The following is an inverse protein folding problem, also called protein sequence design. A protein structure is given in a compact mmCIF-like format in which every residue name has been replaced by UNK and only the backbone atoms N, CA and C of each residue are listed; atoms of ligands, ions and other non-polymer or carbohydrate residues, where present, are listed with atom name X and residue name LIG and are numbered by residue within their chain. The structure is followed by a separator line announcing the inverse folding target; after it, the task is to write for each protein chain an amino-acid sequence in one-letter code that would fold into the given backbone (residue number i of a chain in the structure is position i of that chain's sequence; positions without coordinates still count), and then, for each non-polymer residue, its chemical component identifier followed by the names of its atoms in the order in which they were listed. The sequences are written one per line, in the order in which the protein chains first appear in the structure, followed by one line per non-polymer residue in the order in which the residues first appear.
data_IF_082554028736
#
_entry.id   IF_082554028736
#
_cell.length_a   1.000
_cell.length_b   1.000
_cell.length_c   1.000
_cell.angle_alpha   90.00
_cell.angle_beta   90.00
_cell.angle_gamma   90.00
#
_symmetry.space_group_name_H-M   'P 1'
#
loop_
_entity.id
_entity.type
_entity.pdbx_description
1 polymer ?
#
# COMPACT_ATOMS: atom_id res chain seq x y z
N UNK A 1 13.39 -29.74 -22.17
CA UNK A 1 13.00 -29.19 -20.78
C UNK A 1 13.73 -27.56 -20.67
N UNK A 2 12.98 -26.66 -20.64
CA UNK A 2 14.16 -25.60 -20.64
C UNK A 2 14.69 -25.18 -19.56
N UNK A 3 16.00 -25.46 -18.94
CA UNK A 3 16.33 -24.80 -17.85
C UNK A 3 16.28 -23.61 -17.06
N UNK A 4 16.34 -22.58 -18.46
CA UNK A 4 15.69 -21.37 -17.86
C UNK A 4 14.02 -20.67 -17.19
N UNK A 5 13.20 -21.87 -17.34
CA UNK A 5 11.73 -22.06 -16.45
C UNK A 5 12.20 -22.86 -14.95
N UNK A 6 13.28 -23.64 -15.43
CA UNK A 6 13.33 -24.25 -13.41
C UNK A 6 14.08 -23.19 -12.77
N UNK A 7 14.75 -22.48 -13.07
CA UNK A 7 16.01 -21.76 -12.45
C UNK A 7 14.82 -20.57 -11.27
N UNK A 8 13.79 -20.19 -11.38
CA UNK A 8 13.09 -19.14 -10.59
C UNK A 8 12.45 -20.34 -9.37
N UNK A 9 11.72 -21.43 -9.53
CA UNK A 9 11.51 -22.28 -8.84
C UNK A 9 12.49 -22.61 -7.89
N UNK A 10 13.81 -23.30 -8.38
CA UNK A 10 14.92 -23.63 -7.59
C UNK A 10 15.71 -22.54 -6.64
N UNK A 11 15.76 -21.38 -7.17
CA UNK A 11 15.80 -20.09 -6.69
C UNK A 11 14.98 -20.29 -5.09
N UNK A 12 13.80 -19.91 -5.71
CA UNK A 12 12.73 -20.19 -4.48
C UNK A 12 12.82 -20.89 -3.40
N UNK A 13 13.15 -22.04 -3.70
CA UNK A 13 13.07 -23.68 -2.94
C UNK A 13 14.83 -22.95 -2.23
N UNK A 14 15.72 -22.86 -3.18
CA UNK A 14 17.07 -23.06 -2.02
C UNK A 14 16.70 -21.33 -0.80
N UNK A 15 16.36 -20.35 -1.43
CA UNK A 15 15.64 -19.64 -0.61
C UNK A 15 15.26 -19.70 0.82
N UNK A 16 13.62 -20.39 0.63
CA UNK A 16 13.07 -21.19 1.27
C UNK A 16 14.17 -22.31 2.50
N UNK A 17 14.46 -23.18 2.01
CA UNK A 17 15.91 -23.91 2.64
C UNK A 17 16.59 -23.10 3.41
N UNK A 18 17.13 -22.08 2.78
CA UNK A 18 18.58 -21.67 3.55
C UNK A 18 17.79 -20.41 4.68
N UNK A 19 16.18 -20.00 4.36
CA UNK A 19 15.67 -19.22 5.70
C UNK A 19 14.99 -20.38 6.29
N UNK A 20 15.23 -21.52 6.36
CA UNK A 20 14.19 -22.42 7.17
C UNK A 20 15.61 -23.10 8.28
N UNK A 21 16.93 -23.23 7.64
CA UNK A 21 18.69 -23.76 8.10
C UNK A 21 18.69 -22.53 9.02
N UNK A 22 18.60 -21.42 8.72
CA UNK A 22 18.80 -19.94 9.42
C UNK A 22 17.79 -19.90 10.88
N UNK A 23 16.83 -19.91 10.62
CA UNK A 23 15.87 -20.27 11.78
C UNK A 23 16.19 -21.38 12.97
N UNK A 24 16.14 -22.63 12.56
CA UNK A 24 16.92 -23.94 12.89
C UNK A 24 17.69 -23.90 13.79
N UNK A 25 19.13 -23.55 12.76
CA UNK A 25 20.32 -23.64 13.28
C UNK A 25 21.34 -21.99 13.91
N UNK A 26 20.76 -21.04 13.58
CA UNK A 26 21.11 -19.37 13.86
C UNK A 26 20.53 -19.12 14.97
N UNK A 27 18.78 -19.16 14.71
CA UNK A 27 17.92 -18.45 15.97
C UNK A 27 17.76 -19.36 17.12
N UNK A 28 18.07 -20.34 16.55
CA UNK A 28 17.78 -21.61 18.24
C UNK A 28 15.92 -21.23 18.04
N UNK A 29 15.14 -21.12 16.63
CA UNK A 29 13.62 -20.88 16.91
C UNK A 29 12.66 -21.32 17.23
N UNK A 30 11.70 -21.40 18.58
CA UNK A 30 11.07 -22.08 19.15
C UNK A 30 9.61 -22.29 18.80
N UNK A 31 9.86 -23.31 17.82
CA UNK A 31 8.27 -23.88 16.56
C UNK A 31 7.06 -24.04 17.61
N UNK A 32 7.30 -24.63 18.84
CA UNK A 32 6.61 -24.92 19.93
C UNK A 32 5.52 -23.54 20.41
N UNK A 33 6.67 -22.67 20.75
CA UNK A 33 6.00 -21.48 21.45
C UNK A 33 5.17 -20.57 19.78
N UNK A 34 6.10 -21.09 18.74
CA UNK A 34 5.21 -20.15 17.64
C UNK A 34 3.85 -20.81 17.74
N UNK A 35 3.83 -21.79 17.40
CA UNK A 35 2.51 -22.27 17.14
C UNK A 35 1.64 -22.35 18.56
N UNK A 36 2.20 -22.07 19.51
CA UNK A 36 1.05 -22.03 21.03
C UNK A 36 0.82 -20.80 20.90
N UNK A 37 1.48 -19.48 20.46
CA UNK A 37 1.22 -17.87 20.16
C UNK A 37 0.01 -18.08 19.20
N UNK A 38 -0.04 -18.57 18.21
CA UNK A 38 -1.09 -18.48 16.87
C UNK A 38 -1.98 -19.27 16.90
N UNK A 39 -2.24 -20.60 18.26
CA UNK A 39 -3.53 -20.91 18.87
C UNK A 39 -3.68 -20.19 19.46
N UNK A 40 -3.51 -19.66 20.37
CA UNK A 40 -3.58 -18.26 21.34
C UNK A 40 -3.97 -16.89 20.53
N UNK A 41 -3.79 -16.87 19.34
CA UNK A 41 -4.36 -15.58 18.71
C UNK A 41 -6.08 -15.46 18.94
N UNK A 42 -6.54 -13.90 19.12
CA UNK A 42 -8.24 -14.34 19.06
C UNK A 42 -8.39 -13.39 17.82
N UNK A 43 -9.66 -15.06 17.73
CA UNK A 43 -10.66 -14.75 16.47
C UNK A 43 -11.06 -13.73 16.10
N UNK A 44 -11.51 -12.77 17.23
CA UNK A 44 -12.51 -11.66 17.13
C UNK A 44 -11.25 -10.42 16.42
N UNK A 45 -10.28 -10.09 16.77
CA UNK A 45 -9.18 -9.51 16.65
C UNK A 45 -8.82 -9.66 14.95
N UNK A 46 -8.63 -11.10 15.00
CA UNK A 46 -8.24 -11.26 13.30
C UNK A 46 -9.47 -10.97 12.36
N UNK A 47 -10.51 -11.52 12.80
CA UNK A 47 -11.80 -11.46 11.50
C UNK A 47 -12.05 -9.38 11.85
N UNK A 48 -11.61 -8.62 13.01
CA UNK A 48 -11.91 -7.24 12.69
C UNK A 48 -10.85 -6.86 11.80
N UNK A 49 -9.38 -7.17 11.44
CA UNK A 49 -8.47 -6.95 10.94
C UNK A 49 -9.20 -6.96 9.27
N UNK A 50 -9.10 -8.17 9.27
CA UNK A 50 -9.66 -8.77 7.66
C UNK A 50 -11.46 -7.80 7.08
N UNK A 51 -12.18 -7.77 8.00
CA UNK A 51 -12.99 -6.78 8.26
C UNK A 51 -12.71 -5.58 7.46
N UNK A 52 -11.95 -4.52 8.20
CA UNK A 52 -11.12 -3.17 7.87
C UNK A 52 -10.73 -3.32 6.68
N UNK A 53 -9.85 -4.67 6.24
CA UNK A 53 -9.01 -4.70 4.68
C UNK A 53 -10.14 -4.84 3.58
N UNK A 54 -11.12 -5.22 3.72
CA UNK A 54 -12.61 -5.54 2.87
C UNK A 54 -13.49 -4.35 2.93
N UNK A 55 -13.44 -3.98 3.69
CA UNK A 55 -14.25 -2.42 4.56
C UNK A 55 -13.05 -1.31 2.91
N UNK A 56 -11.95 -1.69 3.31
CA UNK A 56 -10.86 -0.51 2.91
C UNK A 56 -11.21 -0.62 0.99
N UNK A 57 -11.59 -2.10 0.28
CA UNK A 57 -11.46 -2.71 -0.60
C UNK A 57 -12.90 -2.13 -1.18
N UNK A 58 -14.06 -1.85 -0.69
CA UNK A 58 -15.65 -1.48 -0.76
C UNK A 58 -15.29 -0.05 -1.10
N UNK A 59 -14.29 0.95 -0.26
CA UNK A 59 -14.28 2.49 -0.08
C UNK A 59 -13.01 2.37 -1.29
N UNK A 60 -12.33 2.09 -1.68
CA UNK A 60 -11.00 2.10 -2.89
C UNK A 60 -12.13 2.05 -4.50
N UNK A 61 -13.12 0.59 -4.39
CA UNK A 61 -13.96 0.63 -5.47
C UNK A 61 -14.93 2.06 -5.42
N UNK A 62 -15.19 2.69 -4.70
CA UNK A 62 -15.64 3.47 -4.72
C UNK A 62 -14.84 5.40 -4.80
N UNK A 63 -14.36 4.90 -4.50
CA UNK A 63 -13.17 6.42 -4.87
C UNK A 63 -13.00 5.90 -6.40
N UNK A 64 -12.58 5.11 -7.14
CA UNK A 64 -12.54 5.02 -8.62
C UNK A 64 -13.60 5.01 -9.21
N UNK A 65 -14.72 4.91 -8.88
CA UNK A 65 -15.49 5.43 -9.42
C UNK A 65 -16.48 6.98 -9.33
N UNK A 66 -15.61 7.54 -8.36
CA UNK A 66 -15.68 9.13 -8.48
C UNK A 66 -14.60 9.18 -9.20
N UNK A 67 -13.33 8.98 -9.48
CA UNK A 67 -12.61 9.30 -10.24
C UNK A 67 -13.17 9.06 -11.98
N UNK A 68 -13.71 8.24 -12.11
CA UNK A 68 -14.48 7.88 -13.50
C UNK A 68 -15.70 8.96 -14.06
N UNK A 69 -16.31 9.38 -13.06
CA UNK A 69 -17.49 10.11 -13.25
C UNK A 69 -17.02 11.53 -14.49
N UNK A 70 -16.09 11.86 -14.97
CA UNK A 70 -15.86 12.68 -15.81
C UNK A 70 -16.16 12.19 -16.74
N UNK A 71 -15.78 10.77 -17.11
CA UNK A 71 -16.16 10.21 -19.15
C UNK A 71 -17.35 9.02 -18.60
N UNK A 72 -17.39 8.97 -17.67
CA UNK A 72 -18.18 7.12 -17.44
C UNK A 72 -18.96 7.01 -16.02
N UNK A 73 -20.50 7.04 -16.25
CA UNK A 73 -21.18 6.80 -14.62
C UNK A 73 -21.10 4.59 -14.72
N UNK A 74 -20.06 4.71 -13.56
CA UNK A 74 -20.07 2.99 -13.32
C UNK A 74 -20.50 3.05 -11.89
N UNK A 75 -21.66 1.74 -11.10
CA UNK A 75 -21.85 1.89 -10.01
C UNK A 75 -20.67 1.60 -9.52
N UNK A 76 -19.80 1.29 -8.05
CA UNK A 76 -18.70 1.83 -7.03
C UNK A 76 -18.76 -0.34 -6.95
N UNK A 77 -19.76 -0.64 -6.54
CA UNK A 77 -19.61 -2.21 -6.24
C UNK A 77 -19.27 -2.88 -7.79
N UNK A 78 -19.83 -2.53 -8.91
CA UNK A 78 -19.38 -2.94 -10.13
C UNK A 78 -17.78 -3.22 -10.42
N UNK A 79 -16.95 -2.16 -9.53
CA UNK A 79 -15.80 -2.16 -9.90
C UNK A 79 -14.73 -3.22 -8.91
N UNK A 80 -15.60 -3.51 -7.89
CA UNK A 80 -15.08 -4.19 -6.46
C UNK A 80 -13.91 -5.93 -7.06
N UNK A 81 -14.56 -6.33 -8.51
CA UNK A 81 -14.58 -7.41 -8.77
C UNK A 81 -12.94 -7.22 -9.42
N UNK A 82 -12.49 -5.56 -10.13
CA UNK A 82 -11.45 -6.04 -10.54
C UNK A 82 -10.82 -5.48 -10.03
N UNK A 83 -10.67 -4.87 -8.49
CA UNK A 83 -9.90 -4.22 -7.71
C UNK A 83 -9.42 -5.56 -6.72
N UNK A 84 -10.34 -6.54 -6.43
CA UNK A 84 -9.50 -7.99 -5.81
C UNK A 84 -9.25 -8.69 -6.85
N UNK A 85 -9.78 -8.88 -7.73
CA UNK A 85 -8.61 -9.41 -8.62
C UNK A 85 -6.96 -8.84 -9.77
N UNK A 86 -7.05 -7.57 -9.43
CA UNK A 86 -6.19 -6.81 -9.86
C UNK A 86 -5.18 -7.29 -8.18
N UNK A 87 -5.21 -6.68 -7.39
CA UNK A 87 -4.83 -7.27 -5.97
C UNK A 87 -4.10 -8.49 -5.42
N UNK A 88 -4.96 -9.67 -5.86
CA UNK A 88 -4.76 -10.83 -6.00
C UNK A 88 -3.30 -10.74 -6.50
N UNK A 89 -3.52 -10.45 -7.86
CA UNK A 89 -2.64 -10.45 -9.17
C UNK A 89 -1.15 -9.71 -8.23
N UNK A 90 -1.56 -8.76 -8.20
CA UNK A 90 -0.18 -8.23 -7.48
C UNK A 90 0.46 -9.15 -5.97
N UNK A 91 -0.61 -9.35 -5.17
CA UNK A 91 -0.29 -10.62 -3.66
C UNK A 91 0.71 -12.00 -4.61
N UNK A 92 0.05 -12.40 -5.59
CA UNK A 92 0.92 -13.64 -6.23
C UNK A 92 1.95 -13.56 -7.11
N UNK A 93 1.95 -12.28 -7.82
CA UNK A 93 3.06 -12.03 -8.95
C UNK A 93 3.42 -11.08 -8.85
N UNK A 94 3.67 -9.88 -7.84
CA UNK A 94 3.93 -9.16 -7.05
C UNK A 94 4.10 -7.86 -8.42
N UNK A 95 4.79 -6.47 -7.78
CA UNK A 95 4.68 -5.54 -7.81
C UNK A 95 4.43 -4.96 -9.69
N UNK A 96 4.96 -5.22 -10.39
CA UNK A 96 4.52 -5.56 -11.78
C UNK A 96 3.31 -5.87 -12.44
N UNK A 97 2.28 -6.79 -11.87
CA UNK A 97 1.02 -7.35 -11.94
C UNK A 97 -0.28 -5.91 -11.45
N UNK A 98 0.82 -4.92 -10.72
CA UNK A 98 -0.32 -3.74 -10.03
C UNK A 98 -1.06 -3.10 -11.35
N UNK A 99 -0.36 -3.09 -12.54
CA UNK A 99 -0.90 -2.51 -13.84
C UNK A 99 -2.18 -3.29 -14.61
N UNK A 100 -2.24 -4.24 -14.02
CA UNK A 100 -3.41 -5.57 -14.41
C UNK A 100 -4.71 -4.41 -13.69
N UNK A 101 -4.55 -3.52 -12.86
CA UNK A 101 -5.90 -3.21 -12.31
C UNK A 101 -6.33 -2.62 -13.43
N UNK A 102 -5.80 -0.95 -13.45
CA UNK A 102 -6.63 -0.55 -14.49
C UNK A 102 -6.58 -1.17 -15.78
N UNK A 103 -6.00 -1.86 -16.74
CA UNK A 103 -6.34 -2.88 -17.63
C UNK A 103 -7.88 -3.42 -17.36
N UNK A 104 -8.05 -4.19 -16.56
CA UNK A 104 -9.07 -4.87 -15.79
C UNK A 104 -10.51 -3.73 -15.94
N UNK A 105 -10.09 -2.30 -15.25
CA UNK A 105 -11.23 -1.82 -15.20
C UNK A 105 -11.25 -0.82 -16.45
N UNK A 106 -10.57 -0.69 -17.47
CA UNK A 106 -10.64 -0.40 -18.77
C UNK A 106 -11.19 -1.01 -19.81
N UNK A 107 -11.36 -2.24 -19.27
CA UNK A 107 -12.10 -3.68 -20.43
C UNK A 107 -13.24 -3.48 -19.60
N UNK A 108 -13.67 -3.27 -18.36
CA UNK A 108 -15.27 -3.52 -17.67
C UNK A 108 -15.97 -2.47 -17.94
N UNK A 109 -15.26 -1.47 -18.08
CA UNK A 109 -15.79 -0.06 -18.20
C UNK A 109 -15.65 0.73 -19.77
N UNK A 110 -14.94 -0.19 -21.07
CA UNK A 110 -15.10 -0.33 -22.27
C UNK A 110 -14.40 0.96 -22.43
N UNK A 111 -13.56 1.89 -21.56
CA UNK A 111 -12.64 2.89 -21.51
C UNK A 111 -11.06 2.59 -22.42
N UNK A 112 -10.23 3.73 -22.58
CA UNK A 112 -8.99 3.18 -22.84
C UNK A 112 -8.13 2.58 -22.09
N UNK A 113 -7.12 1.90 -22.11
CA UNK A 113 -6.23 1.67 -21.06
C UNK A 113 -5.28 2.92 -20.69
N UNK A 114 -4.62 3.77 -21.61
CA UNK A 114 -3.97 4.83 -21.19
C UNK A 114 -4.79 5.70 -20.17
N UNK A 115 -6.11 5.83 -20.52
CA UNK A 115 -6.99 6.83 -19.51
C UNK A 115 -7.17 5.96 -18.10
N UNK A 116 -7.15 4.75 -17.95
CA UNK A 116 -7.09 4.16 -17.04
C UNK A 116 -5.40 3.91 -16.08
N UNK A 117 -4.83 4.38 -16.78
CA UNK A 117 -3.13 4.95 -16.35
C UNK A 117 -2.71 5.71 -15.75
N UNK A 118 -4.13 7.00 -16.28
CA UNK A 118 -3.87 8.47 -15.82
C UNK A 118 -4.81 8.10 -14.43
N UNK A 119 -6.10 7.80 -13.96
CA UNK A 119 -6.84 7.90 -13.30
C UNK A 119 -5.95 6.54 -12.20
N UNK A 120 -5.17 6.01 -12.39
CA UNK A 120 -4.11 5.26 -10.90
C UNK A 120 -2.90 5.85 -10.72
N UNK A 121 -2.83 6.67 -11.90
CA UNK A 121 -1.31 7.84 -11.62
C UNK A 121 -1.97 8.95 -10.38
N UNK A 122 -3.36 9.28 -10.56
CA UNK A 122 -4.29 9.87 -9.79
C UNK A 122 -4.27 9.42 -8.37
N UNK A 123 -4.81 8.22 -8.36
CA UNK A 123 -4.91 7.29 -7.15
C UNK A 123 -3.67 7.07 -6.96
N UNK A 124 -2.65 6.96 -7.24
CA UNK A 124 -1.35 6.94 -6.62
C UNK A 124 -0.98 8.02 -5.59
N UNK A 125 -1.26 9.17 -6.07
CA UNK A 125 -0.79 10.44 -5.70
C UNK A 125 -1.80 10.57 -3.86
N UNK A 126 -3.17 10.29 -4.45
CA UNK A 126 -3.87 10.50 -3.17
C UNK A 126 -3.63 9.36 -2.11
N UNK A 127 -2.98 8.24 -2.36
CA UNK A 127 -2.71 7.34 -1.47
C UNK A 127 -0.94 7.55 -0.56
N UNK A 128 -0.75 8.06 -1.44
CA UNK A 128 0.77 8.86 -0.83
C UNK A 128 0.68 9.96 0.06
N UNK A 129 -0.15 10.95 -0.16
CA UNK A 129 -0.63 12.03 0.38
C UNK A 129 -1.32 11.56 1.86
N UNK A 130 -2.28 10.62 1.74
CA UNK A 130 -3.00 9.95 2.69
C UNK A 130 -1.94 9.10 3.89
N UNK A 131 -0.88 8.21 3.10
CA UNK A 131 -0.22 7.43 4.04
C UNK A 131 0.72 8.28 4.76
N UNK A 132 1.34 9.71 4.27
CA UNK A 132 2.09 10.35 4.82
C UNK A 132 1.71 11.18 5.46
N UNK A 133 0.40 11.74 5.48
CA UNK A 133 -0.70 12.34 6.81
C UNK A 133 -0.45 11.30 8.06
N UNK A 134 -0.91 10.18 7.96
CA UNK A 134 -1.61 9.06 8.93
C UNK A 134 0.56 8.94 9.73
N UNK A 135 1.40 8.27 8.55
CA UNK A 135 2.43 7.57 9.39
C UNK A 135 3.08 9.16 10.17
N UNK A 136 3.05 10.51 8.85
CA UNK A 136 3.97 11.69 10.46
C UNK A 136 2.77 12.04 11.72
N UNK A 137 1.54 11.86 11.20
CA UNK A 137 0.71 12.15 12.56
C UNK A 137 1.17 11.28 13.79
N UNK A 138 0.92 9.78 13.36
CA UNK A 138 1.51 8.85 14.28
C UNK A 138 2.60 9.48 14.97
N UNK A 139 3.49 9.51 14.22
CA UNK A 139 4.90 9.83 14.60
C UNK A 139 5.38 10.90 15.66
N UNK A 140 4.25 12.13 15.09
CA UNK A 140 4.25 13.55 15.53
C UNK A 140 3.81 13.16 17.34
N UNK A 141 2.63 12.59 17.32
CA UNK A 141 2.12 12.64 18.51
C UNK A 141 2.15 10.74 19.26
N UNK A 142 3.39 10.21 19.01
CA UNK A 142 4.11 9.26 19.79
C UNK A 142 3.71 8.95 20.82
N UNK A 143 3.83 8.12 21.53
CA UNK A 143 3.97 7.85 22.66
C UNK A 143 5.44 8.05 23.54
N UNK A 144 5.52 8.96 25.09
CA UNK A 144 6.97 9.12 25.65
C UNK A 144 7.40 7.61 26.19
N UNK A 145 6.45 6.67 25.94
CA UNK A 145 7.46 5.07 26.52
C UNK A 145 7.81 4.84 24.94
N UNK A 146 7.69 5.35 23.94
CA UNK A 146 8.28 4.53 22.60
C UNK A 146 9.85 4.66 22.84
N UNK A 147 10.51 3.64 22.27
CA UNK A 147 12.19 3.99 22.02
C UNK A 147 12.44 4.69 20.72
N UNK A 148 13.55 5.82 21.46
CA UNK A 148 13.63 7.06 20.69
C UNK A 148 12.46 7.89 20.32
N UNK A 149 11.94 8.03 21.53
CA UNK A 149 10.57 9.01 21.07
C UNK A 149 10.92 10.45 20.97
N UNK A 150 11.57 11.11 21.13
CA UNK A 150 12.13 12.46 20.76
C UNK A 150 12.65 12.66 18.83
N UNK A 151 13.32 11.29 18.63
CA UNK A 151 13.78 11.19 17.28
C UNK A 151 12.53 10.96 16.35
N UNK A 152 11.59 10.14 16.89
CA UNK A 152 10.15 10.31 16.33
C UNK A 152 9.22 11.37 16.04
N UNK A 153 9.15 11.96 17.36
CA UNK A 153 8.39 12.84 17.43
C UNK A 153 8.57 14.52 16.56
N UNK A 154 9.67 14.46 16.57
CA UNK A 154 10.67 15.40 15.71
C UNK A 154 11.00 14.96 13.91
N UNK A 155 11.31 14.37 13.53
CA UNK A 155 10.71 13.50 12.58
C UNK A 155 9.37 13.51 12.16
N UNK A 156 8.44 12.96 12.78
CA UNK A 156 6.93 12.90 12.62
C UNK A 156 6.31 14.59 12.64
N UNK A 157 6.35 15.59 13.45
CA UNK A 157 6.11 16.77 12.98
C UNK A 157 6.82 17.90 12.21
N UNK A 158 8.03 17.33 11.43
CA UNK A 158 8.76 18.20 10.63
C UNK A 158 7.98 17.41 8.83
N UNK A 159 7.98 16.16 9.75
CA UNK A 159 7.13 15.26 8.26
C UNK A 159 5.45 15.56 8.11
N UNK A 160 4.93 16.04 9.61
CA UNK A 160 3.32 16.38 9.00
C UNK A 160 3.43 17.77 7.97
N UNK A 161 4.36 18.78 9.11
CA UNK A 161 4.46 20.51 8.45
C UNK A 161 4.44 20.18 7.38
N UNK A 162 5.35 18.86 6.57
CA UNK A 162 6.03 19.07 5.48
C UNK A 162 5.16 18.60 3.87
N UNK A 163 3.72 17.57 4.74
CA UNK A 163 3.09 16.64 3.69
C UNK A 163 1.67 17.74 3.72
N UNK A 164 1.63 18.74 5.07
CA UNK A 164 0.24 19.65 4.79
C UNK A 164 0.66 20.74 4.03
N UNK A 165 2.22 20.86 3.91
CA UNK A 165 2.46 22.47 3.31
C UNK A 165 2.25 21.86 1.23
N UNK A 166 2.65 20.87 1.57
CA UNK A 166 2.98 19.94 0.02
C UNK A 166 0.99 19.81 -0.31
N UNK A 167 0.07 19.27 0.15
CA UNK A 167 -1.26 19.37 0.41
C UNK A 167 -1.57 21.09 -0.06
N UNK A 168 -1.24 21.18 0.96
CA UNK A 168 -1.94 22.73 0.10
C UNK A 168 -1.23 23.50 -1.23
N UNK A 169 0.32 23.16 -1.18
CA UNK A 169 0.79 23.76 -2.41
C UNK A 169 -0.41 22.77 -3.73
N UNK A 170 -0.45 21.84 -3.93
CA UNK A 170 -1.01 20.82 -4.73
C UNK A 170 -2.57 21.09 -4.69
N UNK A 171 -2.99 21.74 -3.57
CA UNK A 171 -4.59 22.41 -4.00
C UNK A 171 -4.33 23.81 -4.54
N UNK A 172 -3.35 24.35 -3.99
CA UNK A 172 -3.17 26.06 -4.77
C UNK A 172 -3.06 26.01 -6.36
N UNK A 173 -1.93 24.83 -6.50
CA UNK A 173 -2.15 24.71 -8.34
C UNK A 173 -3.12 24.35 -8.80
N UNK A 174 -3.91 23.84 -8.41
CA UNK A 174 -5.39 22.56 -8.79
C UNK A 174 -6.29 23.99 -8.92
N UNK A 175 -5.97 24.98 -8.37
CA UNK A 175 -7.17 26.46 -8.31
C UNK A 175 -6.67 27.05 -9.00
N UNK A 176 -5.16 27.31 -9.12
CA UNK A 176 -4.43 28.50 -9.33
C UNK A 176 -3.25 28.27 -10.46
N UNK A 177 -3.38 26.91 -11.23
CA UNK A 177 -2.10 26.63 -11.31
C UNK A 177 -1.32 27.60 -12.26
N UNK A 178 -2.59 28.59 -13.47
CA UNK A 178 -2.20 29.31 -14.25
C UNK A 178 -1.28 30.23 -13.27
N UNK A 179 -1.71 30.89 -12.51
CA UNK A 179 -1.23 32.07 -11.67
C UNK A 179 0.26 31.58 -11.00
N UNK A 180 0.39 30.16 -10.59
CA UNK A 180 1.28 29.11 -10.19
C UNK A 180 2.31 29.76 -11.03
N UNK A 181 1.87 29.01 -12.15
CA UNK A 181 3.37 28.94 -12.95
C UNK A 181 3.65 29.82 -13.74
N UNK A 182 2.93 31.34 -14.13
CA UNK A 182 3.34 32.32 -14.37
C UNK A 182 3.98 33.30 -13.21
N UNK A 183 3.78 32.72 -12.11
CA UNK A 183 4.77 33.55 -10.65
C UNK A 183 6.04 33.14 -10.56
N UNK A 184 5.99 31.11 -10.99
CA UNK A 184 7.27 30.57 -10.83
C UNK A 184 8.41 30.66 -12.03
N UNK A 185 7.51 31.34 -13.30
CA UNK A 185 7.99 31.39 -14.64
C UNK A 185 8.90 32.77 -14.17
N UNK A 186 8.40 33.87 -13.57
CA UNK A 186 8.60 35.14 -13.74
C UNK A 186 9.80 35.50 -12.62
N UNK A 187 9.82 34.44 -11.50
CA UNK A 187 10.77 34.32 -10.73
C UNK A 187 11.81 34.26 -11.04
N UNK A 188 12.02 33.09 -11.53
CA UNK A 188 13.01 32.25 -11.66
C UNK A 188 13.59 32.59 -13.50
N UNK A 189 13.14 33.08 -14.18
CA UNK A 189 13.57 33.55 -15.35
C UNK A 189 15.19 34.54 -15.71
N UNK A 190 15.30 35.21 -14.27
CA UNK A 190 16.38 35.81 -14.13
C UNK A 190 17.83 35.11 -13.77
N UNK A 191 17.40 33.82 -13.42
CA UNK A 191 18.19 32.50 -13.15
C UNK A 191 18.67 31.77 -14.28
N UNK A 192 17.35 31.32 -14.92
CA UNK A 192 17.27 30.41 -16.24
C UNK A 192 16.36 30.42 -17.18
N UNK A 193 16.03 30.59 -18.24
CA UNK A 193 14.71 31.08 -18.78
C UNK A 193 14.68 29.56 -18.93
N UNK A 194 15.29 28.86 -19.52
CA UNK A 194 15.16 27.08 -19.84
C UNK A 194 14.38 26.43 -18.55
N UNK A 195 15.09 26.67 -17.19
CA UNK A 195 15.08 25.89 -16.27
C UNK A 195 13.52 26.35 -15.63
N UNK A 196 13.12 27.89 -15.68
CA UNK A 196 11.38 28.58 -15.62
C UNK A 196 10.75 28.45 -16.16
N UNK A 197 10.77 28.05 -17.71
CA UNK A 197 9.87 27.63 -18.80
C UNK A 197 9.12 25.94 -18.40
N UNK A 198 10.94 24.82 -18.18
CA UNK A 198 10.74 23.92 -17.99
C UNK A 198 9.08 23.28 -16.31
N UNK A 199 9.87 24.50 -14.96
CA UNK A 199 9.09 24.11 -14.19
C UNK A 199 7.59 24.78 -14.39
N UNK A 200 7.63 25.80 -15.07
CA UNK A 200 5.85 26.10 -15.71
C UNK A 200 5.43 24.86 -16.05
N UNK A 201 5.89 24.20 -17.28
CA UNK A 201 5.14 23.81 -17.79
C UNK A 201 5.11 22.14 -16.94
N UNK A 202 5.79 21.92 -15.81
CA UNK A 202 5.24 20.83 -15.17
C UNK A 202 4.34 21.51 -14.39
N UNK A 203 4.47 22.26 -13.69
CA UNK A 203 3.09 22.79 -13.09
C UNK A 203 1.96 22.81 -13.45
N UNK A 204 1.76 22.90 -14.96
CA UNK A 204 0.76 23.13 -16.10
C UNK A 204 0.14 21.62 -15.93
N UNK A 205 1.01 20.39 -16.35
CA UNK A 205 1.05 19.25 -16.26
C UNK A 205 0.38 18.69 -15.56
N UNK A 206 1.19 19.23 -14.11
CA UNK A 206 0.50 18.35 -12.58
C UNK A 206 -1.31 19.15 -12.38
N UNK A 207 -1.38 20.16 -12.88
CA UNK A 207 -2.72 20.81 -12.82
C UNK A 207 -3.61 20.54 -13.44
N UNK A 208 -2.88 19.83 -14.74
CA UNK A 208 -3.68 19.10 -15.90
C UNK A 208 -4.12 17.67 -15.07
N UNK A 209 -2.97 16.96 -14.77
CA UNK A 209 -3.21 16.02 -13.61
C UNK A 209 -4.44 15.81 -12.56
N UNK A 210 -4.09 16.92 -12.11
CA UNK A 210 -5.36 16.91 -10.89
C UNK A 210 -6.61 17.24 -11.03
N UNK A 211 -6.97 18.41 -12.29
CA UNK A 211 -7.96 18.55 -13.17
C UNK A 211 -8.85 17.05 -14.07
N UNK A 212 -8.26 16.13 -13.80
CA UNK A 212 -8.83 14.85 -14.26
C UNK A 212 -10.05 14.55 -13.38
N UNK A 213 -10.01 15.26 -12.34
CA UNK A 213 -11.11 15.09 -10.97
C UNK A 213 -12.04 16.45 -11.72
N UNK A 214 -13.50 16.76 -11.95
CA UNK A 214 -13.89 17.40 -12.77
C UNK A 214 -14.38 18.30 -11.52
N UNK A 215 -14.15 18.32 -10.41
CA UNK A 215 -15.29 19.15 -9.35
C UNK A 215 -14.06 19.27 -8.11
N UNK A 216 -14.18 20.08 -6.72
CA UNK A 216 -13.29 20.30 -6.45
C UNK A 216 -13.94 19.51 -5.00
N UNK A 217 -15.56 19.30 -4.95
CA UNK A 217 -16.19 18.07 -3.95
C UNK A 217 -15.81 17.01 -4.33
N UNK A 218 -15.28 16.50 -5.62
CA UNK A 218 -15.11 15.39 -5.92
C UNK A 218 -13.48 14.88 -5.19
N UNK A 219 -12.93 16.05 -5.55
CA UNK A 219 -11.37 16.18 -5.19
C UNK A 219 -11.25 15.91 -3.64
N UNK A 220 -12.16 16.43 -2.87
CA UNK A 220 -12.36 16.65 -1.00
C UNK A 220 -12.77 15.23 -0.83
N UNK A 221 -13.72 14.57 -1.43
CA UNK A 221 -14.33 13.79 -1.78
C UNK A 221 -13.38 11.98 -1.73
N UNK A 222 -12.24 12.48 -2.48
CA UNK A 222 -11.69 11.51 -2.72
C UNK A 222 -10.33 11.55 -1.96
N UNK A 223 -10.11 12.68 -1.40
CA UNK A 223 -8.87 12.67 -0.06
C UNK A 223 -9.51 12.10 0.88
N UNK A 224 -10.88 12.31 1.49
CA UNK A 224 -11.18 11.94 2.81
C UNK A 224 -11.39 10.53 2.32
N UNK A 225 -11.84 9.68 1.55
CA UNK A 225 -11.97 8.58 1.07
C UNK A 225 -10.56 7.56 1.32
N UNK A 226 -9.87 8.47 0.86
CA UNK A 226 -8.05 8.05 0.44
C UNK A 226 -7.51 8.13 2.34
N UNK A 227 -8.29 8.74 3.34
CA UNK A 227 -7.54 8.56 4.42
C UNK A 227 -8.19 7.82 5.12
N UNK A 228 -9.54 7.64 5.00
CA UNK A 228 -10.23 6.91 5.29
C UNK A 228 -9.87 5.24 5.31
N UNK A 229 -9.32 5.09 3.82
CA UNK A 229 -9.12 3.63 3.59
C UNK A 229 -7.48 3.70 4.26
N UNK A 230 -6.77 4.41 4.06
CA UNK A 230 -5.46 4.52 4.66
C UNK A 230 -5.49 4.28 6.37
N UNK A 231 -6.45 4.77 6.82
CA UNK A 231 -7.17 4.27 8.40
C UNK A 231 -7.16 3.28 8.25
N UNK A 232 -8.57 2.73 7.71
CA UNK A 232 -8.89 1.08 8.19
C UNK A 232 -7.75 0.12 7.70
N UNK A 233 -6.55 0.24 6.80
CA UNK A 233 -5.30 -0.33 6.68
C UNK A 233 -4.67 -0.67 8.25
N UNK A 234 -4.67 0.94 8.40
CA UNK A 234 -3.93 1.34 9.81
C UNK A 234 -4.70 0.42 11.05
N UNK A 235 -5.35 0.62 11.19
CA UNK A 235 -6.04 -0.19 12.39
C UNK A 235 -6.27 -1.48 12.23
N UNK A 236 -6.26 -1.80 10.76
CA UNK A 236 -5.83 -3.42 10.77
C UNK A 236 -4.70 -4.23 11.59
N UNK A 237 -3.69 -3.36 11.33
CA UNK A 237 -2.11 -3.30 11.95
C UNK A 237 -2.63 -3.57 13.35
N UNK A 238 -3.24 -2.63 13.62
CA UNK A 238 -3.45 -2.73 15.39
C UNK A 238 -4.16 -4.10 15.36
N UNK A 239 -5.16 -4.23 14.75
CA UNK A 239 -6.00 -5.08 15.32
C UNK A 239 -5.55 -6.68 15.33
N UNK A 240 -4.58 -6.70 14.31
CA UNK A 240 -3.67 -7.67 13.99
C UNK A 240 -2.35 -7.93 15.27
N UNK A 241 -1.83 -7.12 15.84
CA UNK A 241 -1.03 -7.31 16.61
C UNK A 241 -1.70 -7.58 18.09
N UNK A 242 -2.78 -6.87 18.41
CA UNK A 242 -3.72 -6.97 19.12
C UNK A 242 -4.39 -8.26 19.27
N UNK A 243 -4.33 -9.45 18.44
CA UNK A 243 -5.00 -10.66 18.44
C UNK A 243 -3.88 -11.44 18.94
N UNK A 244 -2.86 -10.86 19.67
CA UNK A 244 -1.38 -12.09 20.23
C UNK A 244 -1.63 -11.29 21.68
N UNK A 245 -2.80 -11.67 22.14
CA UNK A 245 -3.49 -11.30 23.34
C UNK A 245 -2.19 -11.63 25.08
N UNK A 246 -1.73 -13.23 24.45
CA UNK A 246 -0.27 -13.43 25.69
C UNK A 246 0.50 -12.67 25.33
N UNK A 247 0.80 -11.77 24.43
CA UNK A 247 1.91 -11.30 24.61
C UNK A 247 2.01 -9.69 24.75
N UNK A 248 2.60 -8.78 25.77
CA UNK A 248 2.32 -7.78 26.06
C UNK A 248 2.68 -6.63 25.58
N UNK A 249 3.61 -6.74 25.07
CA UNK A 249 3.95 -6.21 24.18
C UNK A 249 3.30 -6.18 22.67
N UNK A 250 2.61 -6.77 22.40
CA UNK A 250 1.83 -6.74 21.31
C UNK A 250 0.21 -6.43 21.64
N UNK A 251 -0.18 -7.07 22.56
CA UNK A 251 -1.31 -6.90 22.84
C UNK A 251 -2.13 -5.79 23.67
N UNK A 252 -0.87 -5.00 24.01
CA UNK A 252 -1.15 -3.38 24.08
C UNK A 252 -0.43 -2.36 23.37
N UNK A 253 -0.15 -2.52 22.48
CA UNK A 253 0.76 -1.65 21.05
C UNK A 253 -0.10 -0.77 20.72
N UNK A 254 0.41 0.35 20.86
CA UNK A 254 -0.28 1.85 20.57
C UNK A 254 -0.24 2.13 19.07
N UNK A 255 -1.18 2.67 18.66
CA UNK A 255 -1.55 2.87 16.88
C UNK A 255 0.11 3.75 16.59
N UNK A 256 0.82 4.48 16.96
CA UNK A 256 2.44 5.22 16.41
C UNK A 256 3.30 3.92 16.52
N UNK A 257 3.09 2.80 17.61
CA UNK A 257 3.96 1.60 17.10
C UNK A 257 3.48 0.48 16.07
N UNK A 258 1.97 0.34 16.05
CA UNK A 258 1.52 0.06 14.80
C UNK A 258 2.17 0.41 13.60
N UNK A 259 2.32 1.87 13.33
CA UNK A 259 2.65 2.51 12.16
C UNK A 259 4.18 2.50 11.87
N UNK A 260 4.89 2.35 13.02
CA UNK A 260 6.39 1.98 12.72
C UNK A 260 6.33 0.64 12.02
N UNK A 261 5.63 -0.23 12.31
CA UNK A 261 5.54 -1.68 11.79
C UNK A 261 5.14 -2.35 10.71
N UNK A 262 3.83 -1.24 9.86
CA UNK A 262 3.25 -0.75 9.24
C UNK A 262 4.37 -0.31 8.01
N UNK A 263 5.00 0.46 8.49
CA UNK A 263 6.31 1.26 7.49
C UNK A 263 7.28 0.34 7.48
N UNK A 264 7.69 -0.36 8.57
CA UNK A 264 8.58 -2.09 8.21
C UNK A 264 8.06 -2.66 6.85
N UNK A 265 6.97 -3.11 7.50
CA UNK A 265 6.47 -4.10 6.45
C UNK A 265 6.40 -3.63 5.02
N UNK A 266 5.89 -2.17 5.09
CA UNK A 266 5.65 -1.71 3.58
C UNK A 266 7.17 -1.72 2.79
N UNK A 267 8.36 -1.69 4.11
CA UNK A 267 9.44 -1.57 3.35
C UNK A 267 10.17 -2.91 2.84
N UNK A 268 9.84 -3.66 3.63
CA UNK A 268 10.00 -5.39 3.79
C UNK A 268 9.41 -5.82 2.12
N UNK A 269 8.59 -5.18 1.96
CA UNK A 269 7.32 -5.44 0.49
C UNK A 269 7.85 -5.07 -0.56
N UNK A 270 9.26 -3.94 -0.54
CA UNK A 270 9.66 -3.38 -1.49
C UNK A 270 10.46 -4.61 -2.49
N UNK A 271 10.91 -4.97 -2.23
CA UNK A 271 11.64 -6.54 -2.76
C UNK A 271 10.37 -7.33 -3.07
N UNK A 272 9.53 -6.84 -3.56
CA UNK A 272 8.34 -7.91 -4.56
C UNK A 272 8.82 -8.99 -5.28
N UNK A 273 9.63 -9.52 -5.21
CA UNK A 273 9.80 -10.94 -6.18
C UNK A 273 8.26 -11.73 -5.30
N UNK A 274 7.69 -12.77 -6.62
CA UNK A 274 6.66 -13.90 -5.85
C UNK A 274 7.40 -14.70 -4.92
N UNK A 275 6.94 -14.92 -3.85
CA UNK A 275 7.28 -15.74 -2.72
C UNK A 275 8.33 -15.34 -1.99
N UNK A 276 9.60 -14.94 -2.51
CA UNK A 276 10.37 -14.31 -1.66
C UNK A 276 10.21 -12.78 -0.94
N UNK A 277 9.23 -11.95 -1.64
CA UNK A 277 8.62 -10.58 -0.85
C UNK A 277 7.63 -10.88 0.21
N UNK A 278 7.25 -12.22 0.55
CA UNK A 278 6.35 -12.20 1.82
C UNK A 278 7.20 -12.71 2.59
N UNK A 279 8.53 -13.53 2.33
CA UNK A 279 9.46 -13.81 3.42
C UNK A 279 10.37 -12.79 4.00
N UNK A 280 10.60 -12.22 3.22
CA UNK A 280 11.64 -10.63 3.12
C UNK A 280 10.24 -9.66 4.27
N UNK A 281 8.89 -9.18 3.91
CA UNK A 281 8.00 -8.77 4.66
C UNK A 281 8.16 -9.42 5.78
N UNK A 282 7.43 -10.51 5.86
CA UNK A 282 7.99 -11.28 7.37
C UNK A 282 8.40 -11.26 8.28
N UNK A 283 9.76 -11.20 7.86
CA UNK A 283 11.33 -11.11 8.37
C UNK A 283 11.73 -9.54 8.99
N UNK A 284 11.82 -8.53 8.22
CA UNK A 284 11.79 -7.07 8.19
C UNK A 284 10.53 -6.86 9.15
N UNK A 285 9.51 -6.90 9.19
CA UNK A 285 8.28 -6.68 10.35
C UNK A 285 8.56 -7.60 11.59
N UNK A 286 9.13 -8.68 11.48
CA UNK A 286 9.53 -9.66 12.90
C UNK A 286 10.52 -8.86 13.23
N UNK A 287 11.92 -8.57 12.67
CA UNK A 287 12.70 -7.53 13.21
C UNK A 287 12.80 -6.98 13.78
N UNK A 288 11.71 -5.95 13.20
CA UNK A 288 11.40 -4.29 13.66
C UNK A 288 10.77 -4.73 15.17
N UNK A 289 9.85 -5.82 15.35
CA UNK A 289 9.33 -5.85 16.41
C UNK A 289 10.06 -6.07 17.18
N UNK A 290 10.67 -7.23 17.17
CA UNK A 290 11.83 -7.66 18.36
C UNK A 290 12.66 -6.79 18.65
N UNK A 291 13.48 -5.69 17.84
CA UNK A 291 14.31 -4.65 17.89
C UNK A 291 13.70 -3.72 19.13
N UNK A 292 12.55 -3.21 18.32
CA UNK A 292 11.93 -1.87 18.92
C UNK A 292 10.77 -2.11 20.48
N UNK A 293 10.55 -3.41 20.35
CA UNK A 293 9.51 -3.93 21.84
C UNK A 293 9.71 -4.65 22.03
N UNK A 294 10.92 -5.38 21.91
CA UNK A 294 11.49 -6.64 22.80
C UNK A 294 10.47 -7.71 22.46
N UNK A 295 9.74 -7.95 21.76
CA UNK A 295 9.01 -8.90 21.45
C UNK A 295 9.86 -10.47 21.10
N UNK A 296 9.35 -11.69 21.94
CA UNK A 296 10.30 -12.27 21.42
C UNK A 296 10.14 -12.89 19.99
N UNK A 297 11.13 -13.49 19.48
CA UNK A 297 11.42 -13.30 17.89
C UNK A 297 10.53 -14.79 17.12
N UNK A 298 9.76 -15.43 17.77
CA UNK A 298 8.63 -16.48 17.36
C UNK A 298 7.68 -15.60 17.63
N UNK A 299 7.35 -15.43 18.49
CA UNK A 299 5.82 -14.06 18.08
C UNK A 299 5.69 -13.09 17.45
N UNK A 300 6.97 -11.95 17.37
CA UNK A 300 6.73 -11.24 16.28
C UNK A 300 6.66 -12.13 14.93
N UNK A 301 7.67 -13.13 14.60
CA UNK A 301 7.21 -13.92 13.17
C UNK A 301 5.63 -14.01 13.26
N UNK A 302 5.08 -14.86 14.08
CA UNK A 302 4.06 -15.21 13.96
C UNK A 302 2.91 -13.73 13.39
N UNK A 303 2.91 -12.70 14.46
CA UNK A 303 2.48 -11.56 14.08
C UNK A 303 2.64 -11.21 12.49
N UNK A 304 3.84 -11.19 12.12
CA UNK A 304 4.53 -10.36 10.67
C UNK A 304 3.63 -11.52 9.89
N UNK A 305 3.42 -13.17 10.01
CA UNK A 305 3.11 -14.11 8.98
C UNK A 305 1.30 -13.74 8.98
N UNK A 306 0.97 -13.22 9.98
CA UNK A 306 -0.35 -13.00 10.16
C UNK A 306 -0.76 -11.27 9.50
N UNK A 307 -0.43 -10.56 9.55
CA UNK A 307 -0.03 -9.22 9.30
C UNK A 307 -0.39 -9.64 7.54
N UNK A 308 0.84 -10.43 6.93
CA UNK A 308 0.88 -10.54 5.72
C UNK A 308 -0.09 -11.03 5.21
N UNK A 309 -0.96 -12.20 5.57
CA UNK A 309 -1.52 -13.60 5.90
C UNK A 309 -3.11 -12.64 5.70
N UNK A 310 -3.44 -11.44 6.06
CA UNK A 310 -4.67 -10.25 6.89
C UNK A 310 -4.66 -9.47 5.21
N UNK A 311 -3.52 -9.18 5.26
CA UNK A 311 -3.51 -7.57 4.91
C UNK A 311 -3.21 -7.96 3.08
N UNK A 312 -2.60 -8.98 2.76
CA UNK A 312 -2.31 -9.13 1.30
C UNK A 312 -2.92 -10.42 0.83
N UNK A 313 -2.97 -11.59 1.52
CA UNK A 313 -3.19 -13.26 0.99
C UNK A 313 -4.49 -13.56 1.33
N UNK A 314 -5.44 -13.12 2.24
CA UNK A 314 -6.58 -12.95 2.75
C UNK A 314 -7.60 -12.73 1.54
N UNK A 315 -7.39 -11.94 0.35
CA UNK A 315 -8.37 -11.06 -0.51
C UNK A 315 -7.63 -11.68 -2.08
N UNK A 316 -6.86 -12.91 -1.77
CA UNK A 316 -6.35 -13.74 -3.15
C UNK A 316 -7.91 -14.90 -3.06
N UNK A 317 -8.36 -15.49 -2.18
CA UNK A 317 -9.27 -16.38 -2.61
C UNK A 317 -10.58 -15.58 -3.55
N UNK A 318 -10.82 -14.42 -2.89
CA UNK A 318 -11.78 -13.85 -3.59
C UNK A 318 -11.78 -12.82 -5.03
N UNK A 319 -10.31 -12.66 -4.97
CA UNK A 319 -9.94 -12.37 -6.02
C UNK A 319 -10.08 -13.53 -7.10
N UNK A 320 -9.55 -14.85 -7.05
CA UNK A 320 -9.65 -16.33 -7.46
C UNK A 320 -11.19 -16.36 -8.31
N UNK A 321 -12.15 -16.15 -7.22
CA UNK A 321 -13.44 -16.21 -7.37
C UNK A 321 -14.40 -15.21 -8.25
N UNK A 322 -13.45 -14.00 -8.39
CA UNK A 322 -14.10 -12.91 -9.54
C UNK A 322 -13.58 -12.82 -10.62
N UNK A 323 -12.06 -13.74 -10.50
CA UNK A 323 -11.55 -13.91 -12.27
C UNK A 323 -12.16 -14.85 -12.75
N UNK A 324 -12.49 -16.23 -12.31
CA UNK A 324 -13.28 -17.12 -12.55
C UNK A 324 -14.91 -16.75 -13.06
N UNK A 325 -15.70 -15.91 -12.36
CA UNK A 325 -16.83 -15.38 -12.84
C UNK A 325 -16.73 -14.25 -13.98
N UNK A 326 -15.66 -13.37 -14.26
CA UNK A 326 -15.10 -12.80 -14.89
C UNK A 326 -14.81 -13.03 -15.95
N UNK A 327 -14.50 -14.05 -16.11
CA UNK A 327 -13.45 -15.24 -17.54
C UNK A 327 -12.10 -14.10 -17.45
N UNK A 328 -11.75 -14.16 -16.51
CA UNK A 328 -10.73 -13.57 -16.90
C UNK A 328 -9.66 -14.82 -16.46
N UNK A 329 -8.54 -14.49 -17.56
CA UNK A 329 -7.81 -15.45 -17.52
C UNK A 329 -6.14 -14.87 -16.86
N UNK A 330 -5.48 -15.80 -15.40
CA UNK A 330 -4.57 -15.51 -15.01
C UNK A 330 -2.97 -15.55 -15.39
N UNK A 331 -3.34 -16.38 -16.49
CA UNK A 331 -2.15 -15.92 -17.72
C UNK A 331 -2.37 -14.73 -18.54
N UNK A 332 -3.98 -14.05 -18.97
CA UNK A 332 -3.74 -12.43 -19.74
C UNK A 332 -3.18 -12.01 -18.53
N UNK A 333 -3.80 -12.07 -17.14
CA UNK A 333 -2.92 -10.72 -16.48
C UNK A 333 -1.37 -11.07 -15.88
N UNK A 334 -0.66 -11.82 -16.28
CA UNK A 334 0.49 -12.15 -15.84
C UNK A 334 1.04 -11.71 -16.97
N UNK A 335 0.58 -12.18 -18.60
CA UNK A 335 1.19 -11.25 -19.75
C UNK A 335 1.26 -9.74 -19.58
N UNK A 336 -0.06 -9.08 -19.41
CA UNK A 336 0.01 -7.72 -19.65
C UNK A 336 1.05 -7.15 -18.15
N UNK A 337 1.28 -7.89 -17.33
CA UNK A 337 2.16 -7.26 -16.53
C UNK A 337 3.60 -7.04 -16.73
N UNK A 338 3.56 -8.45 -18.04
CA UNK A 338 5.27 -8.46 -18.19
C UNK A 338 5.32 -7.64 -19.45
N UNK A 339 4.47 -7.08 -20.84
CA UNK A 339 4.62 -6.22 -21.02
C UNK A 339 3.67 -4.59 -21.37
N UNK A 340 3.82 -3.86 -20.51
CA UNK A 340 3.10 -2.80 -20.35
C UNK A 340 3.40 -1.55 -21.20
N UNK A 341 4.22 -1.94 -22.44
CA UNK A 341 4.40 -0.93 -23.46
C UNK A 341 4.06 -1.18 -24.70
N UNK A 342 2.96 -2.67 -25.41
CA UNK A 342 2.58 -2.60 -26.48
C UNK A 342 1.05 -2.89 -26.30
N UNK A 343 0.50 -1.91 -25.61
CA UNK A 343 -0.92 -1.82 -26.08
C UNK A 343 -1.67 -0.54 -26.13
#
# INVERSE_FOLDING_TARGET
MNLRKLVGPLLTIAFVLFIAWLLIYRIHFDWKMFGNQLRSASPAHIAAGVALIYLSFVIRSWRWAVFLRPGTKVGPLSLLGSQFVGFSAVAMFGRLADLSRPYLIAKRTKTTVPAQIAVYTVERMFDLGAAALIFSSAFAFAPKNMPHHETFVHVGVFSLIGTVALALIALIVRVSGVAVAGFARGALSGLSEKFANSLSEKILHFRDGLSAISSMSEFVIAAIMSLAMWAMIALSYVQTCHAFVMEPTLANLTFSQAMLLMAASIGGSLLQLPVVGWFTQIAVTSTAMHASYGTPIETATGCGALLLLITSLSIVPVGLIYARVESISMKELKETSAEPAAV
#
